data_IF_388010303721
#
_entry.id   IF_388010303721
#
_cell.length_a   1.000
_cell.length_b   1.000
_cell.length_c   1.000
_cell.angle_alpha   90.00
_cell.angle_beta   90.00
_cell.angle_gamma   90.00
#
_symmetry.space_group_name_H-M   'P 1'
#
loop_
_entity.id
_entity.type
_entity.pdbx_description
1 polymer ?
#
# COMPACT_ATOMS: atom_id res chain seq x y z
N UNK A 1 -17.12 37.82 86.98
CA UNK A 1 -17.65 39.11 86.48
C UNK A 1 -17.14 39.70 85.46
N UNK A 2 -17.77 39.66 83.97
CA UNK A 2 -17.70 40.91 83.34
C UNK A 2 -15.96 41.62 82.94
N UNK A 3 -15.91 41.50 81.85
CA UNK A 3 -16.83 42.21 79.92
C UNK A 3 -15.88 42.28 78.97
N UNK A 4 -16.14 41.85 77.97
CA UNK A 4 -15.63 41.83 76.49
C UNK A 4 -14.46 42.88 75.94
N UNK A 5 -13.74 42.62 75.18
CA UNK A 5 -13.73 43.31 73.69
C UNK A 5 -12.01 43.24 73.46
N UNK A 6 -11.65 42.67 72.53
CA UNK A 6 -10.50 42.63 71.06
C UNK A 6 -10.38 41.76 70.27
N UNK A 7 -11.46 41.80 69.45
CA UNK A 7 -11.76 42.90 68.05
C UNK A 7 -10.19 42.31 67.32
N UNK A 8 -10.65 41.36 65.82
CA UNK A 8 -9.50 41.67 65.25
C UNK A 8 -8.61 42.56 64.42
N UNK A 9 -7.26 41.61 64.33
CA UNK A 9 -6.81 42.07 63.13
C UNK A 9 -5.77 41.12 63.30
N UNK A 10 -5.28 40.05 63.21
CA UNK A 10 -4.25 39.06 63.26
C UNK A 10 -3.99 37.79 62.08
N UNK A 11 -2.94 38.45 61.44
CA UNK A 11 -1.87 37.60 60.70
C UNK A 11 -2.20 37.02 59.67
N UNK A 12 -2.57 37.24 58.51
CA UNK A 12 -2.41 37.07 57.06
C UNK A 12 -0.96 36.15 56.78
N UNK A 13 -1.03 34.79 57.26
CA UNK A 13 0.71 34.27 57.38
C UNK A 13 0.51 32.64 57.37
N UNK A 14 -0.28 32.57 56.81
CA UNK A 14 -0.18 30.37 56.62
C UNK A 14 -0.90 30.03 55.08
N UNK A 15 0.14 30.92 53.97
CA UNK A 15 -0.49 29.72 52.66
C UNK A 15 0.85 29.59 51.83
N UNK A 16 2.04 28.77 52.79
CA UNK A 16 3.05 28.51 51.53
C UNK A 16 3.91 27.24 51.76
N UNK A 17 3.40 26.20 50.48
CA UNK A 17 4.22 24.79 51.15
C UNK A 17 3.45 23.66 51.17
N UNK A 18 2.95 23.84 50.13
CA UNK A 18 2.72 22.48 49.26
C UNK A 18 3.07 22.60 48.02
N UNK A 19 4.35 22.59 47.75
CA UNK A 19 5.35 22.45 46.68
C UNK A 19 5.28 21.02 45.95
N UNK A 20 3.78 20.46 45.25
CA UNK A 20 4.27 19.73 44.53
C UNK A 20 5.31 19.42 43.68
N UNK A 21 6.78 18.66 44.25
CA UNK A 21 7.88 18.17 43.56
C UNK A 21 7.37 17.20 42.33
N UNK A 22 7.16 17.65 40.91
CA UNK A 22 6.92 17.12 39.43
C UNK A 22 8.35 16.77 39.24
N UNK A 23 9.19 16.23 40.20
CA UNK A 23 10.03 15.17 39.52
C UNK A 23 9.45 14.39 38.52
N UNK A 24 10.02 15.63 37.41
CA UNK A 24 9.54 14.61 36.06
C UNK A 24 11.18 14.13 35.59
N UNK A 25 11.07 12.26 36.02
CA UNK A 25 12.03 11.52 35.89
C UNK A 25 11.94 11.44 34.34
N UNK A 26 13.28 11.81 33.54
CA UNK A 26 13.20 11.77 31.82
C UNK A 26 13.75 10.06 32.40
N UNK A 27 12.85 9.76 31.75
CA UNK A 27 12.63 8.20 31.72
C UNK A 27 14.28 8.23 30.16
N UNK A 28 14.98 8.01 30.27
CA UNK A 28 16.17 6.89 29.93
C UNK A 28 16.46 6.05 29.06
N UNK A 29 15.10 5.72 28.46
CA UNK A 29 14.65 4.39 28.13
C UNK A 29 15.11 4.56 26.52
N UNK A 30 16.08 4.08 25.78
CA UNK A 30 17.11 3.92 25.02
C UNK A 30 15.82 3.84 23.58
N UNK A 31 15.84 5.51 22.95
CA UNK A 31 14.86 5.28 22.02
C UNK A 31 14.39 3.76 21.14
N UNK A 32 13.19 3.74 20.98
CA UNK A 32 12.75 2.51 20.80
C UNK A 32 13.69 2.10 19.21
N UNK A 33 14.59 0.90 18.74
CA UNK A 33 15.03 0.85 17.59
C UNK A 33 13.77 0.30 16.42
N UNK A 34 13.67 1.00 15.00
CA UNK A 34 13.25 0.72 14.30
C UNK A 34 14.70 -0.46 13.56
N UNK A 35 13.46 -1.62 13.24
CA UNK A 35 13.85 -2.65 12.54
C UNK A 35 13.54 -2.59 11.35
N UNK A 36 14.48 -2.36 10.05
CA UNK A 36 14.14 -2.41 8.53
C UNK A 36 14.32 -3.88 8.56
N UNK A 37 13.20 -4.10 7.72
CA UNK A 37 13.15 -5.68 6.46
C UNK A 37 13.42 -5.38 5.22
N UNK A 38 14.39 -5.79 4.68
CA UNK A 38 14.88 -5.82 3.46
C UNK A 38 13.91 -6.20 2.34
N UNK A 39 13.23 -5.53 2.05
CA UNK A 39 12.28 -5.62 1.01
C UNK A 39 12.76 -5.09 -0.72
N UNK A 40 13.99 -5.74 -1.28
CA UNK A 40 14.28 -5.64 -2.31
C UNK A 40 13.48 -5.59 -3.68
N UNK A 41 13.92 -5.20 -4.38
CA UNK A 41 13.12 -5.59 -6.06
C UNK A 41 12.82 -7.03 -6.19
N UNK A 42 14.10 -7.67 -5.91
CA UNK A 42 13.86 -9.10 -6.22
C UNK A 42 12.95 -9.63 -5.51
N UNK A 43 12.77 -9.45 -4.20
CA UNK A 43 11.73 -10.05 -3.01
C UNK A 43 10.12 -9.15 -3.71
N UNK A 44 10.06 -8.44 -4.55
CA UNK A 44 8.62 -7.32 -5.10
C UNK A 44 8.44 -8.42 -6.68
N UNK A 45 9.63 -8.68 -6.99
CA UNK A 45 9.44 -9.68 -8.74
C UNK A 45 8.89 -10.46 -8.24
N UNK A 46 9.49 -11.19 -7.17
CA UNK A 46 9.03 -13.19 -7.00
C UNK A 46 7.66 -12.93 -6.43
N UNK A 47 6.69 -12.46 -5.70
CA UNK A 47 6.03 -12.10 -5.33
C UNK A 47 5.10 -11.55 -5.95
N UNK A 48 5.21 -10.59 -7.48
CA UNK A 48 4.58 -10.57 -8.52
C UNK A 48 4.66 -11.62 -9.51
N UNK A 49 5.70 -12.42 -9.56
CA UNK A 49 5.66 -13.35 -10.37
C UNK A 49 4.70 -14.80 -10.21
N UNK A 50 4.70 -14.89 -8.59
CA UNK A 50 3.90 -15.90 -7.92
C UNK A 50 2.61 -15.54 -7.69
N UNK A 51 1.83 -14.22 -7.80
CA UNK A 51 0.61 -13.84 -8.07
C UNK A 51 0.40 -13.83 -9.66
N UNK A 52 1.23 -13.57 -10.64
CA UNK A 52 0.36 -13.93 -12.10
C UNK A 52 0.87 -15.73 -12.09
N UNK A 53 1.66 -16.50 -11.39
CA UNK A 53 1.12 -18.03 -11.37
C UNK A 53 0.05 -18.12 -11.09
N UNK A 54 -0.64 -17.31 -9.86
CA UNK A 54 -1.73 -17.98 -9.24
C UNK A 54 -2.73 -17.73 -10.24
N UNK A 55 -2.82 -16.17 -10.98
CA UNK A 55 -3.58 -15.99 -11.99
C UNK A 55 -3.87 -16.50 -13.49
N UNK A 56 -2.84 -17.09 -13.79
CA UNK A 56 -2.96 -18.18 -14.83
C UNK A 56 -3.52 -19.48 -13.93
N UNK A 57 -3.44 -19.85 -13.09
CA UNK A 57 -3.63 -21.53 -12.77
C UNK A 57 -5.58 -21.26 -12.16
N UNK A 58 -6.08 -19.81 -11.88
CA UNK A 58 -7.20 -19.54 -11.73
C UNK A 58 -8.14 -20.10 -12.91
N UNK A 59 -9.39 -20.72 -12.58
CA UNK A 59 -10.53 -21.63 -12.98
C UNK A 59 -10.96 -20.27 -14.19
N UNK A 60 -11.37 -18.85 -13.90
CA UNK A 60 -12.06 -18.02 -14.43
C UNK A 60 -11.02 -18.01 -15.78
N UNK A 61 -10.00 -17.73 -15.36
CA UNK A 61 -9.08 -17.36 -16.29
C UNK A 61 -8.27 -18.42 -17.44
N UNK A 62 -8.07 -19.88 -17.00
CA UNK A 62 -8.37 -20.90 -17.35
C UNK A 62 -9.50 -21.34 -18.41
N UNK A 63 -10.38 -20.91 -17.77
CA UNK A 63 -11.85 -20.84 -19.10
C UNK A 63 -11.93 -19.93 -20.18
N UNK A 64 -11.37 -18.66 -19.82
CA UNK A 64 -11.05 -17.37 -20.74
C UNK A 64 -10.09 -17.49 -21.52
N UNK A 65 -9.06 -18.58 -21.57
CA UNK A 65 -7.93 -18.49 -22.52
C UNK A 65 -8.24 -20.31 -22.49
N UNK A 66 -8.66 -20.80 -22.27
CA UNK A 66 -9.01 -22.18 -22.93
C UNK A 66 -9.03 -22.94 -24.54
N UNK A 67 -9.66 -22.23 -24.90
CA UNK A 67 -10.27 -21.81 -26.66
C UNK A 67 -9.54 -21.04 -27.40
N UNK A 68 -9.30 -19.84 -26.93
CA UNK A 68 -8.28 -19.19 -27.89
C UNK A 68 -7.23 -18.54 -27.23
N UNK A 69 -6.20 -17.37 -27.41
CA UNK A 69 -5.74 -16.57 -26.69
C UNK A 69 -6.04 -15.01 -26.95
N UNK A 70 -7.25 -14.78 -26.39
CA UNK A 70 -7.32 -13.30 -25.87
C UNK A 70 -6.38 -12.49 -26.19
N UNK A 71 -6.61 -11.07 -25.98
CA UNK A 71 -5.65 -10.47 -26.78
C UNK A 71 -5.35 -9.63 -25.13
N UNK A 72 -4.67 -9.77 -24.37
CA UNK A 72 -3.97 -8.46 -22.86
C UNK A 72 -3.62 -7.52 -23.06
N UNK A 73 -3.69 -6.20 -22.74
CA UNK A 73 -3.49 -5.17 -22.15
C UNK A 73 -3.07 -5.24 -21.24
N UNK A 74 -1.00 -4.55 -21.01
CA UNK A 74 -0.26 -5.36 -19.65
C UNK A 74 0.11 -3.79 -19.42
N UNK A 75 -0.67 -3.21 -18.45
CA UNK A 75 -0.31 -1.63 -18.05
C UNK A 75 1.03 -1.71 -16.83
N UNK A 76 0.78 -2.69 -16.15
CA UNK A 76 2.10 -3.39 -15.14
C UNK A 76 1.79 -2.67 -13.99
N UNK A 77 3.00 -2.63 -12.64
CA UNK A 77 2.63 -2.17 -11.35
C UNK A 77 2.64 -0.02 -11.80
N UNK A 78 1.87 0.03 -11.13
CA UNK A 78 2.11 1.27 -10.74
C UNK A 78 1.85 1.24 -9.39
N UNK A 79 3.10 2.77 -8.80
CA UNK A 79 3.98 2.93 -7.68
C UNK A 79 2.87 4.51 -6.95
N UNK A 80 2.30 3.95 -5.98
CA UNK A 80 1.53 4.53 -5.13
C UNK A 80 2.05 4.66 -3.98
N UNK A 81 3.69 4.15 -3.68
CA UNK A 81 4.28 4.34 -2.47
C UNK A 81 4.99 5.83 -2.58
N UNK A 82 5.75 6.22 -1.20
CA UNK A 82 6.32 7.25 -1.32
C UNK A 82 8.17 6.65 -1.65
N UNK A 83 8.41 5.36 -2.30
CA UNK A 83 9.39 5.26 -2.22
C UNK A 83 9.71 5.76 -4.29
N UNK A 84 10.94 5.75 -4.19
CA UNK A 84 11.37 5.93 -5.68
C UNK A 84 11.84 4.03 -5.84
N UNK A 85 10.28 3.22 -6.45
CA UNK A 85 10.81 2.01 -6.85
C UNK A 85 10.92 2.07 -7.99
N UNK A 86 12.38 1.25 -8.83
CA UNK A 86 12.21 0.87 -9.96
C UNK A 86 11.23 -0.24 -10.85
N UNK A 87 10.20 -0.03 -10.83
CA UNK A 87 9.35 -0.74 -11.58
C UNK A 87 9.16 -1.64 -13.25
N UNK A 88 10.32 -0.90 -14.19
CA UNK A 88 10.52 -1.42 -15.07
C UNK A 88 11.23 -2.85 -15.23
N UNK A 89 11.87 -3.29 -14.63
CA UNK A 89 12.68 -4.26 -14.30
C UNK A 89 11.41 -5.41 -14.17
N UNK A 90 10.78 -5.20 -12.78
CA UNK A 90 9.58 -5.96 -12.59
C UNK A 90 8.76 -6.14 -13.16
N UNK A 91 7.75 -5.29 -14.18
CA UNK A 91 7.19 -5.48 -15.26
C UNK A 91 7.07 -5.83 -16.69
N UNK A 92 8.83 -5.90 -16.84
CA UNK A 92 9.50 -6.47 -18.05
C UNK A 92 9.50 -8.47 -17.60
N UNK A 93 9.82 -8.46 -16.10
CA UNK A 93 9.62 -10.06 -15.71
C UNK A 93 8.37 -10.37 -15.85
N UNK A 94 7.53 -9.93 -15.22
CA UNK A 94 6.22 -10.40 -15.19
C UNK A 94 5.58 -10.37 -17.27
N UNK A 95 6.01 -9.41 -17.68
CA UNK A 95 5.98 -9.60 -19.25
C UNK A 95 6.41 -10.95 -19.67
N UNK A 96 7.67 -11.04 -19.21
CA UNK A 96 8.24 -12.24 -19.86
C UNK A 96 7.73 -13.87 -19.71
N UNK A 97 6.96 -13.63 -17.80
CA UNK A 97 6.48 -14.61 -17.80
C UNK A 97 4.94 -14.84 -18.48
N UNK A 98 4.40 -14.08 -18.89
CA UNK A 98 3.13 -13.84 -19.60
C UNK A 98 3.16 -14.54 -20.95
N UNK A 99 4.85 -14.19 -21.45
CA UNK A 99 4.63 -14.75 -23.03
C UNK A 99 5.33 -16.31 -22.93
N UNK A 100 5.87 -16.39 -22.04
CA UNK A 100 6.55 -18.10 -21.60
C UNK A 100 5.17 -18.86 -21.58
N UNK A 101 4.21 -18.06 -20.98
CA UNK A 101 3.06 -18.93 -20.39
C UNK A 101 2.13 -19.49 -21.86
N UNK A 102 2.62 -18.10 -22.86
CA UNK A 102 1.45 -18.87 -24.31
C UNK A 102 0.04 -18.50 -24.36
N UNK A 103 -0.31 -18.05 -23.27
CA UNK A 103 -2.00 -18.03 -23.25
C UNK A 103 -2.90 -16.73 -23.61
N UNK A 104 -1.37 -15.78 -24.22
CA UNK A 104 -2.48 -14.74 -24.26
C UNK A 104 -1.66 -13.70 -25.74
N UNK A 105 -2.23 -12.98 -26.30
CA UNK A 105 -2.04 -12.33 -27.55
C UNK A 105 -1.84 -10.90 -26.54
N UNK A 106 -1.12 -9.61 -26.94
CA UNK A 106 -0.34 -8.90 -26.03
C UNK A 106 -1.20 -7.59 -27.26
N UNK A 107 -1.47 -6.42 -26.96
CA UNK A 107 -1.77 -5.46 -27.34
C UNK A 107 -0.66 -4.60 -27.73
N UNK A 108 -0.60 -3.78 -28.90
CA UNK A 108 0.41 -2.72 -29.55
C UNK A 108 1.18 -2.25 -28.56
N UNK A 109 2.43 -1.91 -28.33
CA UNK A 109 3.12 -1.75 -27.20
C UNK A 109 3.30 0.20 -27.48
N UNK A 110 3.05 0.75 -29.15
CA UNK A 110 3.02 2.04 -29.60
C UNK A 110 1.39 2.61 -28.89
N UNK A 111 0.02 1.86 -29.06
CA UNK A 111 -1.07 1.95 -28.35
C UNK A 111 -1.17 2.36 -27.12
N UNK A 112 -0.20 0.94 -26.13
CA UNK A 112 0.11 1.26 -24.93
C UNK A 112 0.51 2.37 -24.16
N UNK A 113 1.81 2.55 -25.10
CA UNK A 113 2.44 3.85 -24.81
C UNK A 113 2.01 4.63 -24.50
N UNK A 114 0.91 5.44 -25.81
CA UNK A 114 0.03 6.61 -26.08
C UNK A 114 -1.12 6.54 -24.97
N UNK A 115 -1.29 5.82 -24.53
CA UNK A 115 -2.69 5.51 -23.69
C UNK A 115 -2.02 5.68 -22.31
N UNK A 116 -0.81 5.10 -22.03
CA UNK A 116 -0.18 5.28 -20.76
C UNK A 116 -0.02 6.64 -20.43
N UNK A 117 0.49 7.50 -21.60
CA UNK A 117 1.04 8.69 -21.07
C UNK A 117 -0.82 9.57 -20.82
N UNK A 118 -1.82 9.45 -21.46
CA UNK A 118 -2.90 9.53 -21.38
C UNK A 118 -3.54 9.62 -19.85
N UNK A 119 -3.24 8.27 -19.54
CA UNK A 119 -3.82 7.93 -17.93
C UNK A 119 -2.29 8.83 -16.80
N UNK A 120 -1.18 9.50 -16.86
CA UNK A 120 -0.38 9.67 -16.37
C UNK A 120 -0.94 10.50 -14.82
N UNK A 121 -1.89 10.82 -15.16
CA UNK A 121 -2.58 11.76 -14.42
C UNK A 121 -3.73 11.17 -13.35
N UNK A 122 -4.24 10.00 -13.63
CA UNK A 122 -5.13 9.65 -13.25
C UNK A 122 -5.06 7.98 -13.39
N UNK A 123 -4.00 7.81 -12.98
CA UNK A 123 -3.10 6.41 -11.78
C UNK A 123 -4.03 5.74 -11.42
N UNK A 124 -4.58 6.14 -10.43
CA UNK A 124 -5.56 6.03 -9.07
C UNK A 124 -6.80 5.50 -9.69
N UNK A 125 -7.40 6.47 -10.42
CA UNK A 125 -8.50 5.79 -11.07
C UNK A 125 -8.47 4.27 -12.18
N UNK A 126 -7.50 4.47 -12.63
CA UNK A 126 -7.52 3.24 -14.01
C UNK A 126 -7.08 1.92 -12.88
N UNK A 127 -6.74 2.30 -11.10
CA UNK A 127 -6.49 0.93 -10.64
C UNK A 127 -7.90 0.67 -9.50
N UNK A 128 -8.62 1.60 -9.60
CA UNK A 128 -9.59 1.71 -8.77
C UNK A 128 -11.11 1.33 -9.57
N UNK A 129 -11.26 2.48 -10.75
CA UNK A 129 -12.09 2.32 -11.11
C UNK A 129 -12.81 1.64 -12.26
N UNK A 130 -13.25 0.60 -12.35
CA UNK A 130 -13.85 -0.86 -13.22
C UNK A 130 -13.64 -0.17 -14.94
N UNK A 131 -14.63 1.30 -15.16
CA UNK A 131 -14.72 1.70 -16.16
C UNK A 131 -13.62 2.92 -17.07
N UNK A 132 -12.80 3.00 -15.82
CA UNK A 132 -11.51 3.15 -16.84
C UNK A 132 -10.90 2.41 -16.98
N UNK A 133 -10.58 1.20 -16.45
CA UNK A 133 -10.00 -0.14 -16.99
C UNK A 133 -10.41 -0.26 -18.32
N UNK A 134 -12.01 -0.34 -18.38
CA UNK A 134 -12.25 -1.06 -19.61
C UNK A 134 -12.12 -0.18 -20.51
N UNK A 135 -12.36 1.28 -20.62
CA UNK A 135 -11.65 2.60 -21.67
C UNK A 135 -10.58 2.09 -22.13
N UNK A 136 -9.15 1.75 -21.03
CA UNK A 136 -8.09 1.70 -21.44
C UNK A 136 -8.26 0.45 -22.21
N UNK A 137 -8.62 -0.39 -22.00
CA UNK A 137 -8.69 -1.73 -22.44
C UNK A 137 -9.44 -1.99 -23.74
N UNK A 138 -10.87 -1.34 -24.13
CA UNK A 138 -10.75 -0.70 -25.53
C UNK A 138 -9.98 -0.04 -26.28
N UNK A 139 -9.46 0.46 -26.21
CA UNK A 139 -8.93 2.27 -26.49
C UNK A 139 -7.65 1.25 -27.71
N UNK A 140 -6.94 0.35 -26.98
CA UNK A 140 -5.93 -0.51 -27.35
C UNK A 140 -6.54 -2.24 -27.90
N UNK A 141 -7.62 -2.13 -27.68
CA UNK A 141 -8.79 -3.57 -28.47
C UNK A 141 -8.36 -4.62 -27.82
N UNK A 142 -7.97 -4.70 -26.32
CA UNK A 142 -7.92 -5.65 -25.63
C UNK A 142 -8.59 -6.50 -25.21
N UNK A 143 -9.09 -7.99 -24.99
CA UNK A 143 -10.07 -8.17 -24.50
C UNK A 143 -9.87 -8.30 -22.33
N UNK A 144 -8.91 -8.21 -22.26
CA UNK A 144 -8.44 -7.94 -20.79
C UNK A 144 -7.59 -7.45 -20.55
N UNK A 145 -7.54 -6.68 -19.29
CA UNK A 145 -6.70 -5.63 -18.83
C UNK A 145 -5.78 -6.22 -17.44
N UNK A 146 -4.62 -6.54 -17.63
CA UNK A 146 -3.85 -6.65 -16.73
C UNK A 146 -3.49 -4.95 -15.87
N UNK A 147 -3.57 -4.77 -14.50
CA UNK A 147 -2.69 -3.85 -13.64
C UNK A 147 -2.81 -4.11 -12.42
N UNK A 148 -1.57 -3.66 -11.93
CA UNK A 148 -1.40 -3.46 -11.04
C UNK A 148 -0.73 -2.49 -10.19
N UNK A 149 -0.82 -2.58 -8.50
CA UNK A 149 -0.43 -1.19 -8.15
C UNK A 149 0.75 -2.06 -6.62
N UNK A 150 2.01 -1.09 -6.65
CA UNK A 150 2.18 -1.15 -5.18
C UNK A 150 2.38 0.25 -4.16
N UNK A 151 1.28 0.18 -2.76
CA UNK A 151 1.19 1.20 -2.32
C UNK A 151 1.35 0.66 -0.17
N UNK A 152 2.41 1.87 0.28
CA UNK A 152 2.38 1.88 1.11
C UNK A 152 1.29 1.61 2.39
N UNK A 153 1.08 0.39 3.56
CA UNK A 153 0.04 0.39 4.11
C UNK A 153 1.10 0.49 5.88
N UNK A 154 0.68 1.12 6.27
CA UNK A 154 0.78 1.82 7.70
C UNK A 154 -0.14 1.42 8.70
N UNK A 155 0.39 0.19 10.01
CA UNK A 155 -0.23 -0.14 10.97
C UNK A 155 0.47 0.10 12.21
N UNK A 156 -1.01 1.21 13.06
CA UNK A 156 0.07 1.83 14.03
C UNK A 156 -1.02 1.20 14.90
N UNK A 157 -0.52 0.28 16.29
CA UNK A 157 -0.95 -0.30 17.25
C UNK A 157 -0.32 0.55 18.67
N UNK A 158 -0.90 0.49 20.09
CA UNK A 158 0.08 1.06 21.07
C UNK A 158 1.33 0.92 21.55
N UNK A 159 1.75 -0.28 21.21
CA UNK A 159 3.56 -0.56 21.52
C UNK A 159 4.11 -0.70 20.03
N UNK A 160 2.92 -0.59 18.91
CA UNK A 160 4.21 -1.16 17.59
C UNK A 160 3.80 -0.20 16.58
N UNK A 161 4.43 0.30 15.77
CA UNK A 161 3.90 0.37 14.28
C UNK A 161 4.79 -0.33 13.45
N UNK A 162 4.25 -0.97 12.07
CA UNK A 162 4.54 -1.11 10.87
C UNK A 162 4.10 -0.85 10.31
N UNK A 163 5.26 -1.07 8.41
CA UNK A 163 4.75 -0.79 7.43
C UNK A 163 5.15 -1.46 6.85
N UNK A 164 4.29 -1.93 5.56
CA UNK A 164 4.29 -3.02 4.74
C UNK A 164 4.34 -2.09 2.72
N UNK A 165 5.23 -2.84 2.34
CA UNK A 165 4.34 -2.71 0.81
C UNK A 165 3.08 -3.24 0.75
N UNK A 166 2.26 -2.94 0.20
CA UNK A 166 1.25 -4.05 -0.53
C UNK A 166 1.09 -3.86 -1.79
N UNK A 167 1.02 -5.40 -2.47
CA UNK A 167 1.42 -5.23 -3.99
C UNK A 167 0.02 -5.66 -4.16
N UNK A 168 -0.76 -5.35 -5.14
CA UNK A 168 -1.88 -5.76 -5.90
C UNK A 168 -1.75 -6.42 -7.22
N UNK A 169 -2.68 -7.19 -7.88
CA UNK A 169 -2.46 -7.28 -9.21
C UNK A 169 -4.43 -7.55 -9.57
N UNK A 170 -4.87 -7.24 -10.57
CA UNK A 170 -6.26 -7.66 -10.88
C UNK A 170 -6.13 -7.51 -12.87
N UNK A 171 -7.04 -8.45 -13.29
CA UNK A 171 -7.30 -8.75 -14.39
C UNK A 171 -9.00 -8.67 -14.70
N UNK A 172 -9.23 -7.68 -15.54
CA UNK A 172 -10.37 -7.05 -15.69
C UNK A 172 -10.55 -7.21 -17.37
N UNK A 173 -12.04 -8.15 -17.15
CA UNK A 173 -12.69 -8.54 -18.85
C UNK A 173 -13.18 -7.21 -19.09
N UNK A 174 -12.90 -6.75 -20.28
CA UNK A 174 -13.30 -5.57 -20.92
C UNK A 174 -14.89 -5.36 -21.36
N UNK A 175 -15.25 -6.55 -21.74
CA UNK A 175 -16.64 -6.73 -22.57
C UNK A 175 -17.76 -6.51 -21.27
N UNK A 176 -17.23 -6.57 -19.89
CA UNK A 176 -18.51 -6.73 -19.01
C UNK A 176 -18.08 -5.54 -17.71
N UNK A 177 -16.44 -5.46 -17.52
CA UNK A 177 -16.08 -4.58 -16.63
C UNK A 177 -15.52 -5.36 -15.26
N UNK A 178 -15.76 -6.88 -15.43
CA UNK A 178 -15.85 -7.53 -14.10
C UNK A 178 -14.06 -7.29 -14.05
N UNK A 179 -13.90 -7.61 -12.75
CA UNK A 179 -12.73 -8.24 -12.22
C UNK A 179 -12.61 -9.56 -12.28
N UNK A 180 -12.16 -10.37 -13.02
CA UNK A 180 -12.20 -11.77 -13.07
C UNK A 180 -10.81 -12.64 -12.41
N UNK A 181 -10.32 -11.97 -12.15
CA UNK A 181 -9.31 -12.10 -10.96
C UNK A 181 -8.59 -10.93 -10.26
N UNK A 182 -8.04 -11.64 -8.62
CA UNK A 182 -7.27 -10.60 -8.35
C UNK A 182 -6.99 -11.07 -7.18
N UNK A 183 -5.52 -10.46 -6.55
CA UNK A 183 -4.85 -10.99 -5.70
C UNK A 183 -3.97 -9.87 -4.86
N UNK A 184 -3.97 -9.95 -3.68
CA UNK A 184 -3.14 -8.74 -3.02
C UNK A 184 -2.38 -9.53 -2.15
N UNK A 185 -0.52 -9.00 -1.48
CA UNK A 185 -0.32 -9.36 -0.78
C UNK A 185 0.70 -8.42 -0.34
N UNK A 186 0.98 -8.03 0.60
CA UNK A 186 1.76 -7.47 2.08
C UNK A 186 3.25 -7.67 2.08
N UNK A 187 3.94 -7.18 1.84
CA UNK A 187 5.53 -7.59 2.05
C UNK A 187 5.76 -6.38 3.53
N UNK A 188 6.33 -6.84 4.63
CA UNK A 188 6.47 -6.24 5.98
C UNK A 188 8.24 -5.30 5.54
N UNK A 189 8.22 -4.34 5.49
CA UNK A 189 8.98 -3.17 5.16
C UNK A 189 9.44 -2.54 6.64
N UNK A 190 8.84 -2.46 7.47
CA UNK A 190 9.97 -2.02 8.40
C UNK A 190 9.01 -2.17 9.94
N UNK A 191 9.01 -2.68 11.43
CA UNK A 191 8.48 -2.64 12.56
C UNK A 191 9.44 -1.80 13.51
N UNK A 192 8.45 -0.70 13.98
CA UNK A 192 9.30 0.23 15.36
C UNK A 192 8.44 -0.43 16.62
N UNK A 193 8.92 -0.65 17.67
CA UNK A 193 8.00 -0.59 19.05
C UNK A 193 8.08 0.46 19.43
N UNK A 194 6.34 0.88 20.05
CA UNK A 194 6.56 2.07 20.45
C UNK A 194 6.57 2.36 22.07
N UNK A 195 7.57 2.86 22.36
CA UNK A 195 7.70 2.47 24.04
C UNK A 195 6.91 3.91 24.69
N UNK A 196 5.80 4.26 25.25
CA UNK A 196 5.64 5.06 26.01
C UNK A 196 6.43 5.37 27.43
N UNK A 197 7.39 6.85 27.28
CA UNK A 197 7.70 7.41 28.35
C UNK A 197 6.04 7.79 29.37
N UNK A 198 6.48 7.55 30.87
CA UNK A 198 6.29 8.13 31.75
C UNK A 198 6.94 8.55 32.60
#
# INVERSE_FOLDING_TARGET
MTKKIAMSFAILASLIFQGCTNTVKYDDTPASKTVQKEVGADTISNNATAMLEAMLLDPEVQKATKSSRPKLAVFGLINFTYDKLDLAAINGQLMNELNKANRFRFSDQEDMSAESEKWKDSLYQLFEDPASGQSLATAVAADYLLVGEISNVIRTQPKQKKVFYRLSLKLLDQSNGETIWREQRELLKSEKNIVYGI
#
